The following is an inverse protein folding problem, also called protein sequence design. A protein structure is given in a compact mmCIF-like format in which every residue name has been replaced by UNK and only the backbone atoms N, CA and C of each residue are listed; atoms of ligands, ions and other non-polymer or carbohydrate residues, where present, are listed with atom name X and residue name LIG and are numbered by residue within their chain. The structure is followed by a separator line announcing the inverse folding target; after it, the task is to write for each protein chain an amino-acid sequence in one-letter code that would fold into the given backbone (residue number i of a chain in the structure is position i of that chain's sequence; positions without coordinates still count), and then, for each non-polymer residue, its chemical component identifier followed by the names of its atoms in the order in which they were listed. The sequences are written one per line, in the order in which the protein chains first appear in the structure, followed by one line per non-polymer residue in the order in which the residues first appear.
data_IF_615824136839
#
_entry.id   IF_615824136839
#
_cell.length_a   1.000
_cell.length_b   1.000
_cell.length_c   1.000
_cell.angle_alpha   90.00
_cell.angle_beta   90.00
_cell.angle_gamma   90.00
#
_symmetry.space_group_name_H-M   'P 1'
#
loop_
_entity.id
_entity.type
_entity.pdbx_description
1 polymer ?
#
# COMPACT_ATOMS: atom_id res chain seq x y z
N UNK A 1 -8.77 -6.49 -6.54
CA UNK A 1 -7.91 -6.35 -8.28
C UNK A 1 -7.01 -7.69 -7.86
N UNK A 2 -6.47 -7.95 -9.14
CA UNK A 2 -5.41 -8.76 -8.96
C UNK A 2 -4.12 -8.38 -9.58
N UNK A 3 -3.26 -8.43 -9.42
CA UNK A 3 -1.86 -7.88 -9.90
C UNK A 3 -0.96 -8.60 -10.85
N UNK A 4 -0.47 -8.90 -11.54
CA UNK A 4 0.80 -9.90 -12.85
C UNK A 4 1.80 -9.56 -11.93
N UNK A 5 2.62 -8.66 -11.57
CA UNK A 5 3.85 -8.27 -10.80
C UNK A 5 3.51 -7.49 -9.38
N UNK A 6 4.89 -7.93 -8.77
CA UNK A 6 5.13 -7.26 -7.47
C UNK A 6 6.03 -5.89 -7.81
N UNK A 7 6.35 -4.19 -7.93
CA UNK A 7 7.28 -3.37 -8.21
C UNK A 7 8.36 -3.82 -6.76
N UNK A 8 7.68 -3.89 -5.74
CA UNK A 8 8.80 -3.97 -4.74
C UNK A 8 9.82 -5.50 -4.86
N UNK A 9 9.23 -6.78 -5.49
CA UNK A 9 9.69 -7.75 -5.46
C UNK A 9 10.51 -7.87 -6.92
N UNK A 10 9.91 -7.28 -7.74
CA UNK A 10 10.99 -7.26 -9.19
C UNK A 10 12.34 -6.09 -8.75
N UNK A 11 12.21 -5.21 -7.95
CA UNK A 11 13.63 -4.29 -7.44
C UNK A 11 14.88 -5.45 -6.86
N UNK A 12 14.25 -7.02 -6.62
CA UNK A 12 15.50 -7.95 -5.96
C UNK A 12 15.10 -8.84 -6.69
N UNK A 13 15.58 -9.30 -8.00
CA UNK A 13 15.55 -10.41 -8.35
C UNK A 13 16.16 -11.85 -7.99
N UNK A 14 17.34 -11.84 -7.10
CA UNK A 14 17.88 -12.94 -6.82
C UNK A 14 17.93 -12.86 -5.13
N UNK A 15 16.61 -12.20 -4.45
CA UNK A 15 16.28 -12.29 -3.19
C UNK A 15 15.12 -13.33 -2.74
N UNK A 16 14.81 -13.87 -1.83
CA UNK A 16 13.84 -15.05 -1.33
C UNK A 16 12.44 -14.16 -1.44
N UNK A 17 12.42 -13.06 -2.05
CA UNK A 17 11.43 -12.13 -2.47
C UNK A 17 10.24 -12.13 -3.66
N UNK A 18 10.40 -13.56 -4.11
CA UNK A 18 9.41 -13.44 -5.04
C UNK A 18 7.88 -13.87 -4.70
N UNK A 19 6.97 -13.27 -5.48
CA UNK A 19 5.76 -13.08 -5.02
C UNK A 19 5.29 -14.64 -5.20
N UNK A 20 4.50 -14.93 -4.48
CA UNK A 20 3.88 -16.16 -4.61
C UNK A 20 2.58 -15.85 -5.44
N UNK A 21 1.77 -16.57 -6.24
CA UNK A 21 0.94 -16.65 -7.39
C UNK A 21 -0.51 -16.22 -6.31
N UNK A 22 -0.17 -16.79 -5.06
CA UNK A 22 -1.45 -16.33 -4.54
C UNK A 22 -1.38 -14.78 -3.65
N UNK A 23 -0.04 -13.92 -3.57
CA UNK A 23 0.36 -13.13 -2.97
C UNK A 23 -0.14 -11.83 -3.64
N UNK A 24 0.04 -12.54 -5.19
CA UNK A 24 -0.19 -11.63 -6.75
C UNK A 24 -1.80 -11.72 -6.53
N UNK A 25 -2.80 -12.95 -6.52
CA UNK A 25 -3.77 -12.53 -6.91
C UNK A 25 -5.05 -11.50 -5.52
N UNK A 26 -4.11 -11.84 -4.74
CA UNK A 26 -4.76 -10.87 -3.79
C UNK A 26 -3.99 -9.59 -3.22
N UNK A 27 -3.00 -9.06 -4.17
CA UNK A 27 -2.68 -7.79 -4.51
C UNK A 27 -3.08 -6.53 -5.13
N UNK A 28 -2.55 -5.81 -4.91
CA UNK A 28 -3.28 -4.07 -5.17
C UNK A 28 -2.32 -2.98 -5.36
N UNK A 29 -3.12 -2.26 -6.76
CA UNK A 29 -1.98 -0.84 -6.81
C UNK A 29 -2.28 0.20 -5.76
N UNK A 30 -1.23 0.25 -5.35
CA UNK A 30 -0.51 1.28 -4.23
C UNK A 30 -1.51 2.22 -4.41
N UNK A 31 -1.86 3.44 -3.41
CA UNK A 31 -3.36 4.25 -3.97
C UNK A 31 -2.15 5.66 -3.86
N UNK A 32 -1.00 5.41 -2.89
CA UNK A 32 0.11 6.87 -3.57
C UNK A 32 0.93 6.41 -4.41
N UNK A 33 1.58 5.57 -4.87
CA UNK A 33 2.73 5.89 -5.95
C UNK A 33 2.21 4.80 -6.76
N UNK A 34 0.85 4.13 -7.34
CA UNK A 34 0.37 3.88 -8.01
C UNK A 34 0.91 2.65 -8.56
N UNK A 35 2.01 1.67 -7.72
CA UNK A 35 2.88 0.55 -8.53
C UNK A 35 2.12 -0.86 -7.80
N UNK A 36 1.62 -1.64 -8.52
CA UNK A 36 1.49 -2.77 -8.56
C UNK A 36 1.87 -3.47 -7.38
N UNK A 37 1.09 -4.01 -6.15
CA UNK A 37 2.17 -4.77 -5.04
C UNK A 37 0.98 -5.80 -4.74
N UNK A 38 1.91 -6.76 -4.27
CA UNK A 38 1.37 -8.10 -3.82
C UNK A 38 1.04 -7.81 -2.38
N UNK A 39 -0.14 -8.86 -2.03
CA UNK A 39 -0.36 -8.59 -0.91
C UNK A 39 0.71 -8.96 0.38
N UNK A 40 1.41 -9.07 -0.04
CA UNK A 40 2.69 -9.31 1.03
C UNK A 40 3.62 -8.24 1.53
N UNK A 41 3.17 -7.57 0.39
CA UNK A 41 4.16 -6.19 0.36
C UNK A 41 3.22 -5.17 0.41
N UNK A 42 1.48 -4.84 0.50
CA UNK A 42 1.04 -3.85 1.06
C UNK A 42 0.77 -3.88 3.29
N UNK A 43 0.45 -2.95 3.52
CA UNK A 43 0.37 -3.21 4.49
C UNK A 43 -1.28 -2.06 4.81
N UNK A 44 -2.03 -2.23 5.62
CA UNK A 44 -3.08 -1.36 5.87
C UNK A 44 -3.27 0.27 6.75
N UNK A 45 -3.23 1.17 6.13
CA UNK A 45 -2.77 2.65 6.77
C UNK A 45 -3.98 2.97 7.17
N UNK A 46 -4.16 3.94 8.20
CA UNK A 46 -6.06 4.33 8.71
C UNK A 46 -5.88 5.64 8.85
N UNK A 47 -7.27 6.24 8.70
CA UNK A 47 -6.66 7.87 8.67
C UNK A 47 -8.23 7.39 9.53
N UNK A 48 -8.49 9.16 10.00
CA UNK A 48 -9.86 10.22 9.87
C UNK A 48 -9.71 11.22 9.71
N UNK A 49 -11.08 11.05 8.96
CA UNK A 49 -11.50 12.54 8.12
C UNK A 49 -11.84 13.19 8.90
N UNK A 50 -11.55 14.52 8.83
CA UNK A 50 -11.59 15.74 9.30
C UNK A 50 -13.07 16.37 9.45
N UNK A 51 -13.96 15.55 8.30
CA UNK A 51 -15.09 16.59 8.04
C UNK A 51 -15.86 15.45 9.51
N UNK A 52 -16.18 14.51 8.44
CA UNK A 52 -17.10 13.54 10.30
C UNK A 52 -16.46 13.25 10.96
N UNK A 53 -15.43 13.06 10.82
CA UNK A 53 -14.93 12.21 12.19
C UNK A 53 -14.48 10.52 12.45
N UNK A 54 -14.96 10.11 11.12
CA UNK A 54 -15.37 8.44 10.76
C UNK A 54 -13.66 8.43 10.37
N UNK A 55 -13.68 7.14 10.93
CA UNK A 55 -12.36 6.18 10.31
C UNK A 55 -12.03 5.10 9.39
N UNK A 56 -11.26 5.49 8.46
CA UNK A 56 -11.56 4.50 7.20
C UNK A 56 -9.25 4.28 7.06
N UNK A 57 -10.06 3.03 6.20
CA UNK A 57 -8.68 2.42 6.04
C UNK A 57 -8.47 1.69 4.52
N UNK A 58 -7.31 2.08 4.08
CA UNK A 58 -6.63 1.53 2.80
C UNK A 58 -5.24 0.35 2.89
N UNK A 59 -4.96 -0.22 2.01
CA UNK A 59 -3.94 -0.77 1.53
C UNK A 59 -2.83 -0.07 1.03
N UNK A 60 -1.83 0.46 1.16
CA UNK A 60 -0.64 0.94 0.69
C UNK A 60 0.53 0.09 0.53
N UNK A 61 1.56 0.29 -0.49
CA UNK A 61 2.64 -0.10 -0.21
C UNK A 61 3.79 -0.02 1.12
N UNK A 62 4.20 -1.17 1.26
CA UNK A 62 5.02 -0.98 2.43
C UNK A 62 6.01 0.27 2.33
N UNK A 63 6.83 0.62 1.07
CA UNK A 63 7.71 1.52 1.25
C UNK A 63 7.13 2.96 1.05
N UNK A 64 5.74 3.22 0.56
CA UNK A 64 5.01 4.26 0.75
C UNK A 64 4.48 4.58 1.89
N UNK A 65 4.41 3.70 2.75
CA UNK A 65 4.38 3.16 4.47
C UNK A 65 5.48 3.89 5.23
N UNK A 66 6.87 3.54 4.86
CA UNK A 66 8.15 3.34 5.77
C UNK A 66 8.32 4.58 5.46
N UNK A 67 8.42 5.19 4.38
CA UNK A 67 8.97 6.50 3.58
C UNK A 67 7.75 7.80 4.40
N UNK A 68 6.85 7.31 4.84
CA UNK A 68 5.37 8.23 5.46
C UNK A 68 4.82 9.21 4.26
N UNK A 69 4.76 8.28 3.03
CA UNK A 69 4.50 9.27 1.50
C UNK A 69 3.12 9.02 1.86
N UNK A 70 2.25 8.53 2.28
CA UNK A 70 0.57 8.23 2.50
C UNK A 70 0.00 9.56 3.15
N UNK A 71 1.54 9.94 4.01
CA UNK A 71 1.04 10.64 4.99
C UNK A 71 0.40 12.54 4.54
N UNK A 72 0.97 12.87 3.38
CA UNK A 72 0.72 13.56 2.30
C UNK A 72 0.17 13.00 1.00
N UNK A 73 -0.49 12.10 1.06
CA UNK A 73 -1.98 11.88 0.49
C UNK A 73 -3.29 12.38 1.01
N UNK A 74 -3.37 13.67 0.82
CA UNK A 74 -5.09 13.96 0.94
C UNK A 74 -5.03 14.59 2.43
N UNK A 75 -3.90 15.40 2.84
CA UNK A 75 -3.70 15.50 4.22
C UNK A 75 -4.95 16.75 4.66
N UNK A 76 -5.20 17.24 3.98
CA UNK A 76 -5.97 18.74 4.12
C UNK A 76 -7.97 17.90 4.73
N UNK A 77 -7.90 16.72 4.57
CA UNK A 77 -9.03 16.36 4.40
C UNK A 77 -9.26 15.13 6.02
N UNK A 78 -7.76 14.18 5.42
CA UNK A 78 -6.93 13.09 6.44
C UNK A 78 -6.44 13.24 7.42
N UNK A 79 -6.87 12.83 9.14
CA UNK A 79 -6.35 12.46 9.99
C UNK A 79 -5.24 11.36 10.05
N UNK A 80 -4.00 11.27 10.30
CA UNK A 80 -3.49 9.75 9.76
C UNK A 80 -3.61 9.26 11.54
N UNK A 81 -3.68 7.56 11.16
CA UNK A 81 -3.26 6.77 12.62
C UNK A 81 -1.99 6.38 12.67
N UNK A 82 -2.20 5.29 11.51
CA UNK A 82 -1.31 3.97 11.59
C UNK A 82 -0.47 4.35 10.50
#
# INVERSE_FOLDING_TARGET
MSVKYCYICNQQPFGHNQPTPEALEQGEICPICYQPTCRRHLTTVRWRWRDSGETDATLVCRECQRTYAHRNWDSHNRDWIT
#
